data_IF_692870041731
#
_entry.id   IF_692870041731
#
_cell.length_a   1.000
_cell.length_b   1.000
_cell.length_c   1.000
_cell.angle_alpha   90.00
_cell.angle_beta   90.00
_cell.angle_gamma   90.00
#
_symmetry.space_group_name_H-M   'P 1'
#
loop_
_entity.id
_entity.type
_entity.pdbx_description
1 polymer ?
#
# COMPACT_ATOMS: atom_id res chain seq x y z
N UNK A 1 18.16 11.62 -23.87
CA UNK A 1 17.03 10.73 -24.62
C UNK A 1 16.67 9.60 -24.06
N UNK A 2 15.56 9.73 -23.41
CA UNK A 2 14.95 8.57 -22.68
C UNK A 2 14.40 7.34 -23.93
N UNK A 3 14.75 6.44 -23.20
CA UNK A 3 14.66 4.89 -24.30
C UNK A 3 12.68 4.42 -24.31
N UNK A 4 12.58 3.98 -25.13
CA UNK A 4 10.84 3.63 -25.31
C UNK A 4 10.63 2.61 -24.12
N UNK A 5 11.46 2.16 -23.61
CA UNK A 5 11.10 1.46 -22.21
C UNK A 5 10.93 2.13 -20.95
N UNK A 6 12.10 3.11 -20.98
CA UNK A 6 11.69 4.28 -20.12
C UNK A 6 10.12 4.98 -19.88
N UNK A 7 9.82 5.22 -21.17
CA UNK A 7 8.80 6.00 -21.66
C UNK A 7 7.34 4.99 -20.68
N UNK A 8 7.21 3.80 -21.24
CA UNK A 8 6.32 2.95 -21.03
C UNK A 8 6.41 2.49 -19.55
N UNK A 9 7.10 2.73 -18.89
CA UNK A 9 7.54 2.41 -17.28
C UNK A 9 7.10 3.96 -16.49
N UNK A 10 7.33 5.53 -17.16
CA UNK A 10 6.93 6.25 -16.68
C UNK A 10 5.50 6.50 -16.95
N UNK A 11 4.68 5.99 -17.78
CA UNK A 11 3.19 5.83 -17.65
C UNK A 11 2.75 5.22 -17.16
N UNK A 12 3.09 3.86 -16.87
CA UNK A 12 2.99 3.05 -15.72
C UNK A 12 2.89 3.69 -14.00
N UNK A 13 3.63 4.16 -13.93
CA UNK A 13 3.93 4.69 -12.61
C UNK A 13 3.36 5.72 -12.40
N UNK A 14 2.79 6.55 -13.53
CA UNK A 14 1.85 7.99 -13.59
C UNK A 14 0.23 7.33 -13.32
N UNK A 15 0.26 6.36 -13.85
CA UNK A 15 -1.22 5.70 -13.90
C UNK A 15 -1.25 5.50 -12.28
N UNK A 16 -0.24 4.39 -12.02
CA UNK A 16 -0.60 4.10 -10.08
C UNK A 16 -0.35 4.95 -9.23
N UNK A 17 0.36 5.95 -9.46
CA UNK A 17 0.15 7.45 -8.62
C UNK A 17 -1.05 8.16 -9.00
N UNK A 18 -1.82 8.26 -9.83
CA UNK A 18 -2.85 8.91 -9.80
C UNK A 18 -4.15 8.09 -9.89
N UNK A 19 -4.14 6.66 -9.98
CA UNK A 19 -4.79 5.73 -9.17
C UNK A 19 -4.84 5.92 -7.85
N UNK A 20 -3.95 5.80 -7.21
CA UNK A 20 -3.76 5.90 -5.82
C UNK A 20 -4.30 7.10 -5.26
N UNK A 21 -3.87 7.81 -5.91
CA UNK A 21 -4.54 9.31 -5.56
C UNK A 21 -5.69 9.93 -5.54
N UNK A 22 -6.61 9.08 -6.75
CA UNK A 22 -8.05 9.04 -7.42
C UNK A 22 -8.56 8.29 -5.61
N UNK A 23 -7.97 7.02 -5.65
CA UNK A 23 -8.83 6.05 -4.18
C UNK A 23 -8.49 6.77 -3.58
N UNK A 24 -7.41 7.44 -2.98
CA UNK A 24 -7.42 8.08 -1.75
C UNK A 24 -8.24 8.94 -1.44
N UNK A 25 -8.67 10.04 -2.79
CA UNK A 25 -9.46 10.81 -2.46
C UNK A 25 -11.12 10.29 -2.39
N UNK A 26 -11.36 9.54 -3.15
CA UNK A 26 -12.74 9.00 -3.43
C UNK A 26 -12.70 8.41 -1.99
N UNK A 27 -12.02 8.02 -1.33
CA UNK A 27 -12.42 7.15 0.10
C UNK A 27 -12.53 8.20 1.18
N UNK A 28 -11.35 9.52 1.11
CA UNK A 28 -11.74 10.63 1.56
C UNK A 28 -13.25 11.19 1.50
N UNK A 29 -13.87 11.14 0.34
CA UNK A 29 -15.03 11.65 0.16
C UNK A 29 -16.28 10.62 0.06
N UNK A 30 -15.94 9.48 0.51
CA UNK A 30 -16.43 7.80 0.87
C UNK A 30 -18.44 8.62 1.01
N UNK A 31 -18.98 9.14 0.03
CA UNK A 31 -20.47 9.20 0.39
C UNK A 31 -20.91 8.04 1.20
N UNK A 32 -21.98 8.42 2.17
CA UNK A 32 -22.59 7.58 2.89
C UNK A 32 -23.44 6.34 2.16
N UNK A 33 -22.88 6.62 0.75
CA UNK A 33 -24.09 5.53 -0.21
C UNK A 33 -23.00 4.82 -0.48
N UNK A 34 -22.13 4.70 -0.97
CA UNK A 34 -20.84 3.76 -1.31
C UNK A 34 -20.72 2.71 0.04
N UNK A 35 -21.16 3.12 0.75
CA UNK A 35 -21.12 2.01 1.86
C UNK A 35 -22.57 0.69 1.25
N UNK A 36 -21.79 -0.02 0.51
CA UNK A 36 -22.33 -0.81 -0.23
C UNK A 36 -23.65 -1.49 0.86
N UNK A 37 -24.70 -1.62 1.16
CA UNK A 37 -25.40 -1.95 2.98
C UNK A 37 -25.37 -3.45 2.08
N UNK A 38 -25.67 -3.84 1.77
CA UNK A 38 -25.80 -5.61 1.98
C UNK A 38 -24.10 -6.35 1.41
N UNK A 39 -23.21 -5.76 1.12
CA UNK A 39 -22.23 -7.03 0.60
C UNK A 39 -21.86 -7.66 1.65
N UNK A 40 -21.88 -8.69 1.62
CA UNK A 40 -21.76 -9.61 3.14
C UNK A 40 -20.72 -10.13 3.33
N UNK A 41 -20.20 -8.68 4.54
CA UNK A 41 -19.17 -8.97 5.51
C UNK A 41 -19.63 -10.44 5.90
N UNK A 42 -19.58 -11.33 5.35
CA UNK A 42 -19.06 -12.68 6.17
C UNK A 42 -17.78 -12.10 6.74
N UNK A 43 -17.17 -13.10 8.35
CA UNK A 43 -15.99 -13.26 8.77
C UNK A 43 -15.21 -14.13 8.33
N UNK A 44 -15.44 -14.96 7.09
CA UNK A 44 -14.68 -15.35 6.36
C UNK A 44 -14.10 -14.66 5.13
N UNK A 45 -14.90 -13.50 4.60
CA UNK A 45 -14.44 -12.56 3.71
C UNK A 45 -13.29 -12.00 4.29
N UNK A 46 -13.55 -11.30 5.49
CA UNK A 46 -12.69 -10.22 6.23
C UNK A 46 -11.22 -11.29 6.87
N UNK A 47 -11.40 -12.40 7.16
CA UNK A 47 -10.46 -13.18 7.39
C UNK A 47 -9.48 -13.12 6.56
N UNK A 48 -10.13 -14.14 4.98
CA UNK A 48 -9.38 -14.32 3.86
C UNK A 48 -8.91 -12.79 3.23
N UNK A 49 -9.45 -11.29 3.02
CA UNK A 49 -9.04 -10.22 2.94
C UNK A 49 -7.68 -9.96 3.57
N UNK A 50 -8.15 -10.03 4.99
CA UNK A 50 -6.83 -9.55 6.16
C UNK A 50 -6.07 -10.49 6.16
N UNK A 51 -6.03 -11.88 6.14
CA UNK A 51 -4.63 -12.71 5.63
C UNK A 51 -3.83 -12.20 4.15
N UNK A 52 -4.32 -12.44 3.23
CA UNK A 52 -3.89 -11.18 2.26
C UNK A 52 -3.18 -10.65 2.24
N UNK A 53 -4.07 -9.24 3.23
CA UNK A 53 -3.14 -7.87 3.12
C UNK A 53 -2.04 -8.58 4.10
N UNK A 54 -1.99 -8.88 4.95
CA UNK A 54 -0.63 -9.28 5.87
C UNK A 54 0.18 -9.80 4.82
N UNK A 55 -0.58 -10.70 3.67
CA UNK A 55 0.96 -11.41 3.19
C UNK A 55 1.36 -10.87 1.72
N UNK A 56 0.77 -9.66 1.81
CA UNK A 56 0.88 -8.50 0.81
C UNK A 56 1.71 -7.71 1.60
N UNK A 57 1.71 -7.25 2.50
CA UNK A 57 2.20 -6.25 3.58
C UNK A 57 3.88 -6.79 3.86
N UNK A 58 3.75 -8.55 3.92
CA UNK A 58 4.87 -9.28 4.37
C UNK A 58 5.49 -8.63 3.25
N UNK A 59 5.49 -9.41 1.78
CA UNK A 59 6.04 -9.56 0.72
C UNK A 59 6.72 -7.93 0.59
N UNK A 60 5.95 -6.86 0.51
CA UNK A 60 5.99 -5.85 0.23
C UNK A 60 7.37 -5.02 1.16
N UNK A 61 7.06 -5.23 2.35
CA UNK A 61 8.50 -4.88 3.56
C UNK A 61 9.76 -5.99 2.71
N UNK A 62 9.48 -7.10 2.48
CA UNK A 62 10.86 -8.10 2.01
C UNK A 62 11.65 -7.58 0.96
N UNK A 63 11.14 -7.10 0.14
CA UNK A 63 11.73 -6.09 -0.94
C UNK A 63 12.68 -5.57 -0.78
N UNK A 64 12.92 -4.31 0.63
CA UNK A 64 14.14 -3.80 0.68
C UNK A 64 15.21 -4.78 1.44
N UNK A 65 15.48 -5.71 1.88
CA UNK A 65 16.48 -6.21 1.80
C UNK A 65 16.91 -6.88 0.26
N UNK A 66 15.88 -7.88 -0.17
CA UNK A 66 16.71 -8.52 -1.38
C UNK A 66 16.77 -7.37 -2.50
N UNK A 67 16.29 -6.00 -2.39
CA UNK A 67 16.93 -5.00 -3.82
C UNK A 67 18.24 -4.34 -3.08
N UNK A 68 18.89 -4.93 -2.13
CA UNK A 68 19.82 -4.24 -1.16
C UNK A 68 21.07 -5.62 -1.76
N UNK A 69 20.89 -6.72 -2.23
CA UNK A 69 21.51 -7.98 -2.30
C UNK A 69 21.52 -7.92 -3.58
N UNK A 70 20.76 -7.27 -4.54
CA UNK A 70 21.00 -7.33 -6.18
C UNK A 70 21.75 -6.25 -6.66
N UNK A 71 22.50 -6.37 -7.09
CA UNK A 71 23.98 -5.04 -7.80
C UNK A 71 23.18 -4.77 -9.05
N UNK A 72 22.69 -5.70 -9.88
CA UNK A 72 22.46 -5.54 -11.36
C UNK A 72 21.22 -4.34 -11.02
N UNK A 73 21.73 -3.89 -12.71
CA UNK A 73 20.70 -2.63 -12.95
C UNK A 73 19.19 -2.90 -13.16
N UNK A 74 19.15 -4.24 -14.15
CA UNK A 74 18.07 -4.58 -15.20
C UNK A 74 17.25 -5.68 -13.75
N UNK A 75 17.27 -6.31 -12.82
CA UNK A 75 16.90 -6.44 -12.17
C UNK A 75 15.93 -5.52 -11.13
N UNK A 76 16.66 -4.63 -10.48
CA UNK A 76 16.30 -3.63 -9.99
C UNK A 76 14.96 -2.92 -10.88
N UNK A 77 14.57 -2.78 -12.05
CA UNK A 77 13.64 -2.07 -12.38
C UNK A 77 12.84 -2.89 -12.54
N UNK A 78 12.38 -4.26 -13.06
CA UNK A 78 11.22 -5.37 -12.89
C UNK A 78 11.06 -5.41 -10.83
N UNK A 79 11.84 -5.54 -10.56
CA UNK A 79 11.34 -5.23 -8.59
C UNK A 79 10.81 -4.31 -8.15
N UNK A 80 10.97 -2.85 -8.88
CA UNK A 80 10.33 -1.74 -8.24
C UNK A 80 8.87 -1.92 -9.27
N UNK A 81 8.30 -2.42 -10.16
CA UNK A 81 7.25 -2.54 -11.00
C UNK A 81 6.55 -3.61 -9.81
N UNK A 82 7.34 -4.86 -9.84
CA UNK A 82 6.38 -5.62 -9.12
C UNK A 82 6.52 -4.94 -7.82
N UNK A 83 7.15 -4.48 -6.88
CA UNK A 83 6.80 -3.92 -6.06
C UNK A 83 5.89 -2.55 -6.01
N UNK A 84 5.58 -1.88 -7.01
CA UNK A 84 4.54 -1.00 -7.07
C UNK A 84 3.29 -2.04 -7.90
N UNK A 85 3.10 -2.64 -8.45
CA UNK A 85 1.90 -3.37 -8.72
C UNK A 85 1.11 -4.39 -7.32
N UNK A 86 2.44 -4.75 -6.75
CA UNK A 86 1.86 -5.59 -4.99
C UNK A 86 1.15 -4.39 -3.88
N UNK A 87 2.03 -2.75 -4.14
CA UNK A 87 1.31 -1.87 -3.28
C UNK A 87 -0.33 -1.68 -3.48
N UNK A 88 -0.13 -1.53 -5.42
CA UNK A 88 -1.61 -1.44 -5.47
C UNK A 88 -2.74 -2.04 -5.03
N UNK A 89 -2.18 -3.71 -5.65
CA UNK A 89 -3.27 -4.94 -4.74
C UNK A 89 -3.65 -4.61 -3.69
N UNK A 90 -2.51 -4.39 -3.00
CA UNK A 90 -2.85 -4.16 -1.36
C UNK A 90 -3.61 -2.81 -1.37
N UNK A 91 -3.12 -2.02 -1.89
CA UNK A 91 -4.50 -0.50 -1.77
C UNK A 91 -5.89 -1.03 -1.97
N UNK A 92 -5.99 -1.54 -3.37
CA UNK A 92 -7.16 -2.31 -3.40
C UNK A 92 -7.85 -3.29 -2.65
N UNK A 93 -7.33 -3.71 -1.83
CA UNK A 93 -7.54 -4.86 -1.34
C UNK A 93 -7.67 -4.31 0.30
N UNK A 94 -7.44 -3.27 0.23
CA UNK A 94 -7.47 -2.48 1.64
C UNK A 94 -8.83 -1.37 1.51
N UNK A 95 -9.14 -0.89 0.73
CA UNK A 95 -10.77 -0.37 0.05
C UNK A 95 -11.71 -1.27 0.38
N UNK A 96 -11.79 -2.44 -0.19
CA UNK A 96 -12.65 -3.28 -0.29
C UNK A 96 -12.49 -4.18 1.16
N UNK A 97 -11.25 -4.58 1.80
CA UNK A 97 -11.58 -4.86 3.48
C UNK A 97 -12.15 -4.02 4.40
N UNK A 98 -12.13 -2.64 4.10
CA UNK A 98 -12.20 -1.56 5.01
C UNK A 98 -13.77 -1.14 4.97
N UNK A 99 -15.31 -1.96 5.29
CA UNK A 99 -16.10 -2.07 5.09
C UNK A 99 -17.10 -1.09 5.77
N UNK A 100 -16.31 -0.12 7.05
CA UNK A 100 -16.94 0.57 7.49
C UNK A 100 -15.92 2.23 7.64
N UNK A 101 -16.48 3.30 7.96
CA UNK A 101 -15.65 4.37 7.90
C UNK A 101 -14.91 4.11 9.13
N UNK A 102 -12.97 3.61 9.14
CA UNK A 102 -12.08 3.59 10.26
C UNK A 102 -12.87 5.01 11.46
N UNK A 103 -12.59 4.19 12.41
CA UNK A 103 -12.55 5.09 13.43
C UNK A 103 -11.15 4.69 15.21
N UNK A 104 -10.96 5.81 15.18
CA UNK A 104 -9.61 5.91 16.12
C UNK A 104 -7.94 5.45 15.58
N UNK A 105 -7.76 4.66 16.37
CA UNK A 105 -6.49 4.41 15.82
C UNK A 105 -6.48 3.70 13.87
N UNK A 106 -7.74 2.80 14.12
CA UNK A 106 -7.66 2.54 12.85
C UNK A 106 -8.07 3.22 11.65
N UNK A 107 -8.21 4.71 11.91
CA UNK A 107 -8.24 5.92 10.93
C UNK A 107 -6.79 6.07 10.23
N UNK A 108 -6.06 5.90 11.74
CA UNK A 108 -4.75 6.75 11.55
C UNK A 108 -3.92 5.82 10.66
N UNK A 109 -4.04 4.33 10.71
CA UNK A 109 -3.34 3.20 10.58
C UNK A 109 -3.80 3.11 8.93
N UNK A 110 -5.11 3.69 8.67
CA UNK A 110 -5.46 3.65 7.08
C UNK A 110 -4.75 4.70 6.37
N UNK A 111 -4.82 6.26 6.81
CA UNK A 111 -3.97 7.00 6.49
C UNK A 111 -2.56 6.93 6.07
N UNK A 112 -1.89 6.45 7.21
CA UNK A 112 -0.41 5.89 7.16
C UNK A 112 -0.48 5.12 5.46
N UNK A 113 -1.57 4.18 5.84
CA UNK A 113 -1.03 2.78 4.72
C UNK A 113 -1.33 3.87 3.19
N UNK A 114 -2.03 4.44 2.95
CA UNK A 114 -2.07 5.20 1.95
C UNK A 114 -1.22 6.59 1.81
N UNK A 115 -0.61 7.20 2.52
CA UNK A 115 0.44 7.93 2.39
C UNK A 115 1.69 6.99 2.07
N UNK A 116 1.35 5.60 2.73
CA UNK A 116 2.66 5.01 2.24
C UNK A 116 2.94 4.50 0.97
N UNK A 117 1.60 4.19 0.25
CA UNK A 117 1.31 3.64 -1.05
C UNK A 117 1.95 4.83 -2.25
N UNK A 118 1.02 6.35 -2.02
CA UNK A 118 1.11 7.32 -1.97
C UNK A 118 2.83 7.87 -2.70
N UNK A 119 3.58 7.91 -1.24
CA UNK A 119 5.18 8.55 -1.39
C UNK A 119 5.82 7.31 -2.28
N UNK A 120 5.22 5.70 -2.52
CA UNK A 120 6.24 4.90 -2.99
C UNK A 120 6.11 5.14 -4.21
N UNK A 121 4.57 5.49 -4.99
CA UNK A 121 4.46 5.78 -5.72
C UNK A 121 5.09 6.76 -6.90
N UNK A 122 5.29 8.09 -5.89
CA UNK A 122 5.49 9.11 -6.22
C UNK A 122 7.19 9.40 -6.03
N UNK A 123 7.65 8.76 -5.65
CA UNK A 123 9.11 8.09 -5.63
C UNK A 123 9.74 7.47 -6.92
N UNK A 124 8.68 6.68 -7.73
CA UNK A 124 9.30 6.24 -9.15
C UNK A 124 8.59 7.09 -9.62
N UNK A 125 7.93 7.96 -9.79
CA UNK A 125 7.71 9.22 -11.23
C UNK A 125 8.52 10.15 -10.42
N UNK A 126 8.72 11.02 -9.75
CA UNK A 126 9.12 12.18 -9.33
C UNK A 126 10.95 12.05 -9.56
N UNK A 127 11.33 11.18 -9.18
CA UNK A 127 12.88 10.58 -8.73
C UNK A 127 13.95 11.65 -9.82
N UNK A 128 13.62 11.98 -11.00
CA UNK A 128 14.04 13.22 -11.73
C UNK A 128 13.98 14.14 -11.55
N UNK A 129 13.08 14.76 -11.22
CA UNK A 129 12.51 16.04 -10.62
C UNK A 129 12.81 16.50 -9.49
N UNK A 130 12.98 15.51 -8.20
CA UNK A 130 13.34 16.19 -6.58
C UNK A 130 14.96 16.01 -6.91
N UNK A 131 15.36 17.20 -5.83
CA UNK A 131 16.44 17.07 -5.42
C UNK A 131 16.87 15.75 -4.78
N UNK A 132 18.10 14.69 -5.00
CA UNK A 132 18.94 13.79 -4.34
C UNK A 132 18.75 13.36 -2.66
N UNK A 133 18.53 14.67 -1.90
CA UNK A 133 18.28 14.96 -0.22
C UNK A 133 16.66 14.34 -0.10
N UNK A 134 16.11 15.38 -0.80
CA UNK A 134 14.62 15.23 -0.43
C UNK A 134 14.31 13.29 -1.18
N UNK A 135 14.99 13.09 -2.64
CA UNK A 135 14.70 11.59 -2.55
C UNK A 135 15.01 10.48 -1.37
N UNK A 136 16.28 10.82 -0.73
CA UNK A 136 16.38 9.97 0.36
C UNK A 136 15.43 10.09 1.43
N UNK A 137 15.34 11.79 1.55
CA UNK A 137 14.03 11.66 3.05
C UNK A 137 12.94 10.74 2.40
N UNK A 138 12.41 10.73 1.81
CA UNK A 138 10.98 10.25 1.07
C UNK A 138 11.08 8.99 1.36
N UNK A 139 12.23 8.63 0.62
CA UNK A 139 12.80 6.89 0.75
C UNK A 139 12.76 6.50 2.00
N UNK A 140 13.39 7.26 3.09
CA UNK A 140 13.66 6.44 4.41
C UNK A 140 12.14 6.85 5.17
N UNK A 141 10.83 7.98 5.19
CA UNK A 141 10.02 7.86 5.19
C UNK A 141 9.07 7.03 4.79
N UNK A 142 9.24 6.14 3.65
CA UNK A 142 8.26 5.01 2.55
C UNK A 142 8.75 4.58 3.41
N UNK A 143 9.79 3.59 3.60
CA UNK A 143 10.52 2.61 4.57
C UNK A 143 9.94 2.89 5.95
N UNK A 144 10.11 3.58 6.67
CA UNK A 144 10.03 3.94 8.00
C UNK A 144 8.31 3.59 8.50
N UNK A 145 7.49 4.21 7.70
CA UNK A 145 6.12 4.24 7.66
C UNK A 145 5.79 2.67 6.81
N UNK A 146 6.16 2.01 6.12
CA UNK A 146 6.12 0.07 5.99
C UNK A 146 5.96 -0.60 6.79
N UNK A 147 7.30 0.06 7.76
CA UNK A 147 7.74 -0.72 8.66
C UNK A 147 6.67 -0.52 10.12
N UNK A 148 6.04 0.83 10.63
CA UNK A 148 5.20 1.23 11.29
C UNK A 148 4.07 0.08 10.58
N UNK A 149 3.33 0.59 9.58
CA UNK A 149 2.18 -0.12 9.20
C UNK A 149 1.93 -1.76 9.54
N UNK A 150 3.32 -2.37 8.78
CA UNK A 150 3.46 -3.88 9.13
C UNK A 150 2.90 -4.24 10.92
N UNK A 151 3.76 -3.28 11.51
CA UNK A 151 3.54 -3.22 13.15
C UNK A 151 2.49 -3.51 13.52
N UNK A 152 1.97 -2.16 13.09
CA UNK A 152 0.07 -1.98 13.36
C UNK A 152 -0.73 -2.71 13.06
N UNK A 153 -0.29 -3.60 11.67
CA UNK A 153 -1.51 -4.66 11.26
C UNK A 153 -1.47 -5.70 11.61
N UNK A 154 0.24 -6.11 12.21
CA UNK A 154 0.11 -7.50 13.01
C UNK A 154 -0.40 -7.32 14.34
N UNK A 155 -0.27 -5.73 15.40
CA UNK A 155 -0.86 -5.61 16.26
C UNK A 155 -2.89 -5.43 16.25
N UNK A 156 -3.40 -4.83 15.22
CA UNK A 156 -5.01 -5.04 14.68
C UNK A 156 -5.02 -6.77 14.79
N UNK A 157 -4.18 -7.78 13.73
CA UNK A 157 -4.40 -8.90 13.69
C UNK A 157 -4.95 -9.64 14.65
N UNK A 158 -3.70 -8.96 15.57
CA UNK A 158 -3.42 -10.01 16.88
C UNK A 158 -4.78 -9.62 17.78
N UNK A 159 -5.26 -7.90 17.78
CA UNK A 159 -6.79 -7.87 18.58
C UNK A 159 -7.86 -8.75 18.01
N UNK A 160 -8.06 -8.66 16.66
CA UNK A 160 -8.98 -9.78 15.69
C UNK A 160 -9.03 -10.92 16.13
N UNK A 161 -7.64 -11.64 16.03
CA UNK A 161 -7.82 -12.81 16.81
C UNK A 161 -8.29 -12.98 18.20
N UNK A 162 -7.44 -12.69 19.08
CA UNK A 162 -7.96 -12.84 20.87
C UNK A 162 -9.09 -12.18 21.03
N UNK A 163 -9.63 -11.39 21.09
CA UNK A 163 -11.00 -10.42 21.43
C UNK A 163 -12.25 -10.63 20.34
N UNK A 164 -11.85 -11.41 18.93
CA UNK A 164 -13.11 -11.80 18.27
C UNK A 164 -13.16 -13.48 18.56
N UNK A 165 -12.63 -14.08 18.91
CA UNK A 165 -12.49 -15.96 18.42
C UNK A 165 -12.64 -15.80 19.68
N UNK A 166 -12.75 -15.59 20.69
CA UNK A 166 -13.98 -16.00 21.87
C UNK A 166 -15.24 -15.69 22.32
N UNK A 167 -15.97 -15.05 21.34
CA UNK A 167 -17.10 -15.11 21.07
C UNK A 167 -17.85 -16.29 20.00
N UNK A 168 -17.85 -17.15 20.71
CA UNK A 168 -18.53 -18.18 19.93
C UNK A 168 -19.00 -19.01 20.82
#
# INVERSE_FOLDING_TARGET
MQTQRQKIYFHLSCTAASLALILYISLLIMPASMRLPNYPNSDTFMQITGYLQLTLLLALVSFHPIKQSLSSSVSMLSLNIIHALLGMSFMMLNIFHVTKLPSGYLLILHLVLHLTVISGAGLLVLKSYISPQLRNITLNLHIASSFFTLAASLVHIYFVYVYTSTVQ
#
